data_IF_595912995267
#
_entry.id   IF_595912995267
#
_cell.length_a   1.000
_cell.length_b   1.000
_cell.length_c   1.000
_cell.angle_alpha   90.00
_cell.angle_beta   90.00
_cell.angle_gamma   90.00
#
_symmetry.space_group_name_H-M   'P 1'
#
loop_
_entity.id
_entity.type
_entity.pdbx_description
1 polymer ?
#
# COMPACT_ATOMS: atom_id res chain seq x y z
N UNK A 1 22.63 21.71 11.07
CA UNK A 1 21.84 21.80 10.03
C UNK A 1 20.04 21.66 10.59
N UNK A 2 19.79 21.90 11.24
CA UNK A 2 18.11 21.81 11.87
C UNK A 2 17.18 21.68 10.75
N UNK A 3 17.08 23.33 10.78
CA UNK A 3 16.44 23.54 9.80
C UNK A 3 15.48 23.06 8.49
N UNK A 4 15.96 22.07 7.73
CA UNK A 4 15.65 21.70 7.13
C UNK A 4 14.35 20.52 6.44
N UNK A 5 14.03 20.50 7.94
CA UNK A 5 13.14 18.94 8.08
C UNK A 5 11.82 19.70 8.78
N UNK A 6 11.55 20.64 9.18
CA UNK A 6 10.07 20.98 9.55
C UNK A 6 9.43 21.74 8.17
N UNK A 7 7.84 21.79 8.38
CA UNK A 7 6.94 22.81 7.61
C UNK A 7 7.20 24.03 8.48
N UNK A 8 6.96 24.81 7.44
CA UNK A 8 7.51 26.16 7.43
C UNK A 8 6.20 27.01 7.12
N UNK A 9 5.81 28.39 7.78
CA UNK A 9 4.96 28.99 7.07
C UNK A 9 4.61 29.07 5.44
N UNK A 10 3.67 29.35 4.99
CA UNK A 10 3.62 29.29 3.45
C UNK A 10 3.88 27.96 2.70
N UNK A 11 4.87 27.00 3.25
CA UNK A 11 5.45 25.82 2.66
C UNK A 11 4.38 24.73 2.42
N UNK A 12 4.33 23.58 1.59
CA UNK A 12 3.30 22.70 1.24
C UNK A 12 4.60 21.62 1.53
N UNK A 13 4.14 20.13 2.12
CA UNK A 13 4.38 18.69 2.38
C UNK A 13 3.72 17.79 1.42
N UNK A 14 4.19 17.32 0.51
CA UNK A 14 3.47 16.12 0.41
C UNK A 14 3.87 15.12 0.93
N UNK A 15 3.06 14.55 1.74
CA UNK A 15 3.39 13.25 2.94
C UNK A 15 2.35 12.41 2.76
N UNK A 16 3.73 11.22 2.73
CA UNK A 16 3.17 9.95 2.60
C UNK A 16 2.47 9.41 3.70
N UNK A 17 1.26 9.10 3.60
CA UNK A 17 0.42 8.30 4.85
C UNK A 17 1.16 7.01 5.06
N UNK A 18 1.49 6.13 4.52
CA UNK A 18 1.41 4.78 4.64
C UNK A 18 0.70 4.00 3.79
N UNK A 19 0.59 2.98 3.80
CA UNK A 19 -0.23 1.98 3.60
C UNK A 19 -2.12 2.24 4.24
N UNK A 20 -2.03 2.26 5.83
CA UNK A 20 -3.31 2.61 6.34
C UNK A 20 -2.72 2.45 7.96
N UNK A 21 -1.66 1.38 7.99
CA UNK A 21 -1.14 1.38 9.60
C UNK A 21 -0.38 2.71 9.99
N UNK A 22 -1.05 3.18 11.19
CA UNK A 22 0.35 4.77 11.18
C UNK A 22 1.42 4.05 11.96
N UNK A 23 1.79 2.89 12.52
CA UNK A 23 3.26 2.35 12.73
C UNK A 23 3.60 2.42 11.46
N UNK A 24 3.48 2.22 10.20
CA UNK A 24 4.34 2.14 9.20
C UNK A 24 4.69 3.53 8.41
N UNK A 25 4.29 4.88 9.38
CA UNK A 25 5.00 5.91 8.37
C UNK A 25 6.37 6.33 8.94
N UNK A 26 6.58 6.98 8.06
CA UNK A 26 8.34 7.46 8.30
C UNK A 26 8.27 8.54 9.19
N UNK A 27 9.04 8.30 10.30
CA UNK A 27 9.16 9.69 11.36
C UNK A 27 9.29 11.01 11.14
N UNK A 28 9.72 10.87 9.88
CA UNK A 28 9.39 12.11 9.31
C UNK A 28 7.96 12.85 8.67
N UNK A 29 7.32 11.86 8.47
CA UNK A 29 5.83 12.02 8.14
C UNK A 29 4.82 12.11 9.15
N UNK A 30 5.21 11.66 10.49
CA UNK A 30 4.78 11.43 11.66
C UNK A 30 5.06 12.58 11.92
N UNK A 31 5.82 13.54 12.06
CA UNK A 31 6.37 14.66 12.67
C UNK A 31 6.13 16.17 11.89
N UNK A 32 5.61 15.96 10.59
CA UNK A 32 5.37 16.55 9.57
C UNK A 32 3.63 16.91 9.37
N UNK A 33 3.18 15.69 10.05
CA UNK A 33 1.60 15.73 10.54
C UNK A 33 1.41 16.24 11.95
N UNK A 34 2.37 16.29 13.00
CA UNK A 34 2.41 16.62 14.05
C UNK A 34 2.58 18.41 14.41
N UNK A 35 3.04 18.79 13.12
CA UNK A 35 3.62 20.20 12.73
C UNK A 35 2.64 20.80 12.01
N UNK A 36 1.61 20.27 11.22
CA UNK A 36 1.19 21.29 10.57
C UNK A 36 -0.04 22.03 10.82
N UNK A 37 -0.77 23.13 10.43
CA UNK A 37 -1.89 24.03 10.76
C UNK A 37 -2.89 23.61 9.81
N UNK A 38 -2.67 22.88 8.42
CA UNK A 38 -3.78 22.80 7.84
C UNK A 38 -3.54 21.21 7.00
N UNK A 39 -3.90 20.25 6.86
CA UNK A 39 -3.79 18.72 6.60
C UNK A 39 -5.19 18.56 5.42
N UNK A 40 -4.56 18.38 4.32
CA UNK A 40 -5.62 18.00 3.40
C UNK A 40 -5.18 16.71 2.68
N UNK A 41 -6.44 15.57 3.08
CA UNK A 41 -6.26 14.38 3.19
C UNK A 41 -7.22 13.76 2.07
N UNK A 42 -6.93 12.65 1.32
CA UNK A 42 -7.71 11.65 0.53
C UNK A 42 -8.44 10.52 1.48
N UNK A 43 -9.13 10.03 1.06
CA UNK A 43 -9.99 8.20 1.50
C UNK A 43 -9.05 7.50 2.24
N UNK A 44 -8.19 7.42 1.36
CA UNK A 44 -7.06 6.21 1.74
C UNK A 44 -6.64 6.77 2.66
N UNK A 45 -6.14 7.64 3.58
CA UNK A 45 -5.56 7.80 4.53
C UNK A 45 -6.32 7.08 5.80
N UNK A 46 -5.63 6.62 6.22
CA UNK A 46 -6.40 5.74 7.77
C UNK A 46 -6.72 6.19 8.73
N UNK A 47 -7.77 6.02 9.34
CA UNK A 47 -8.39 7.58 10.46
C UNK A 47 -6.87 7.14 11.70
N UNK A 48 -6.09 6.45 12.22
CA UNK A 48 -5.28 6.51 13.09
C UNK A 48 -4.24 6.85 12.80
N UNK A 49 -4.42 7.54 11.29
CA UNK A 49 -2.89 8.65 11.06
C UNK A 49 -3.38 9.90 10.51
N UNK A 50 -4.55 10.38 10.66
CA UNK A 50 -5.28 11.01 10.99
C UNK A 50 -5.09 11.83 12.44
N UNK A 51 -5.14 11.19 13.56
CA UNK A 51 -5.17 10.65 15.16
C UNK A 51 -3.70 11.59 15.36
N UNK A 52 -2.85 11.49 14.72
CA UNK A 52 -1.79 12.10 14.77
C UNK A 52 -1.29 13.75 14.38
N UNK A 53 -2.69 14.26 14.10
CA UNK A 53 -2.28 15.60 13.58
C UNK A 53 -2.50 16.16 14.85
N UNK A 54 -1.90 17.26 15.14
CA UNK A 54 -1.96 18.74 16.03
C UNK A 54 -3.20 19.08 16.40
N UNK A 55 -3.77 19.15 17.84
CA UNK A 55 -5.32 19.09 17.83
C UNK A 55 -5.86 20.48 17.20
N UNK A 56 -5.02 21.50 17.26
CA UNK A 56 -5.25 22.77 16.41
C UNK A 56 -4.98 22.80 14.94
N UNK A 57 -5.19 21.70 14.67
CA UNK A 57 -4.76 21.40 13.09
C UNK A 57 -5.99 21.43 12.50
N UNK A 58 -6.11 21.92 11.38
CA UNK A 58 -7.68 21.82 10.23
C UNK A 58 -7.21 20.65 9.42
N UNK A 59 -8.17 20.03 9.96
CA UNK A 59 -8.60 18.16 8.71
C UNK A 59 -9.23 19.09 7.46
N UNK A 60 -8.85 18.86 6.26
CA UNK A 60 -9.34 18.69 5.05
C UNK A 60 -9.50 17.99 4.50
N UNK A 61 -11.15 17.05 4.23
CA UNK A 61 -10.98 15.76 3.59
C UNK A 61 -11.17 16.57 1.51
N UNK A 62 -10.12 16.10 1.01
CA UNK A 62 -9.92 16.43 -0.38
C UNK A 62 -10.52 15.10 -1.22
N UNK A 63 -10.45 13.88 -0.96
CA UNK A 63 -10.79 12.46 -1.44
C UNK A 63 -12.29 12.66 -2.06
N UNK A 64 -12.46 11.45 -2.98
CA UNK A 64 -13.57 10.93 -3.56
C UNK A 64 -14.64 10.28 -2.37
N UNK A 65 -15.89 11.30 -1.67
CA UNK A 65 -16.88 10.15 -1.26
C UNK A 65 -17.64 9.81 -1.71
N UNK A 66 -17.88 8.56 -1.66
CA UNK A 66 -19.24 7.84 -2.29
C UNK A 66 -20.18 8.79 -2.47
N UNK A 67 -20.80 8.79 -3.88
CA UNK A 67 -22.37 9.95 -3.93
C UNK A 67 -22.03 11.59 -3.95
N UNK A 68 -21.29 11.55 -3.74
CA UNK A 68 -21.06 13.29 -3.80
C UNK A 68 -19.98 13.33 -5.43
N UNK A 69 -19.78 14.96 -5.79
CA UNK A 69 -19.14 15.51 -6.68
C UNK A 69 -18.07 15.71 -6.03
N UNK A 70 -16.46 14.28 -6.39
CA UNK A 70 -15.23 14.83 -6.09
C UNK A 70 -14.68 16.27 -6.65
N UNK A 71 -14.13 16.86 -5.69
CA UNK A 71 -13.66 17.87 -6.31
C UNK A 71 -12.53 17.47 -7.23
N UNK A 72 -12.27 18.08 -8.62
CA UNK A 72 -11.50 18.06 -9.43
C UNK A 72 -10.20 18.31 -8.99
N UNK A 73 -8.97 17.82 -9.55
CA UNK A 73 -7.31 17.83 -9.17
C UNK A 73 -7.44 19.52 -9.14
N UNK A 74 -7.44 20.17 -10.20
CA UNK A 74 -7.02 21.67 -9.93
C UNK A 74 -8.05 22.22 -8.97
N UNK A 75 -9.16 21.77 -8.59
CA UNK A 75 -9.94 22.59 -7.47
C UNK A 75 -8.70 21.79 -5.97
N UNK A 76 -8.14 20.52 -5.79
CA UNK A 76 -7.33 20.54 -5.01
C UNK A 76 -6.00 21.53 -4.72
N UNK A 77 -5.76 21.25 -6.08
CA UNK A 77 -4.60 22.25 -6.24
C UNK A 77 -4.29 24.14 -5.64
N UNK A 78 -5.62 24.67 -6.22
CA UNK A 78 -5.79 25.59 -5.86
C UNK A 78 -6.22 25.77 -3.88
N UNK A 79 -6.43 24.87 -3.45
CA UNK A 79 -6.68 24.94 -2.09
C UNK A 79 -5.74 24.66 -0.98
N UNK A 80 -4.26 23.92 -1.98
CA UNK A 80 -3.28 23.41 -1.25
C UNK A 80 -2.16 24.72 -1.37
N UNK A 81 -2.89 25.36 -2.29
CA UNK A 81 -1.56 26.74 -2.70
C UNK A 81 -2.37 27.72 -2.62
N UNK A 82 -3.29 28.54 -1.81
CA UNK A 82 -4.26 29.26 -1.30
C UNK A 82 -4.21 29.84 0.04
N UNK A 83 -4.03 27.90 0.65
CA UNK A 83 -3.43 28.07 2.09
C UNK A 83 -2.08 27.94 2.54
N UNK A 84 -1.53 27.41 1.51
CA UNK A 84 0.10 28.22 1.82
C UNK A 84 0.43 29.72 1.47
N UNK A 85 -0.12 30.51 0.58
CA UNK A 85 -0.18 31.65 0.07
C UNK A 85 -0.74 32.86 1.29
N UNK A 86 -2.00 32.11 2.32
CA UNK A 86 -2.21 32.67 3.62
C UNK A 86 -1.19 32.80 4.30
N UNK A 87 -0.05 31.70 4.59
CA UNK A 87 0.86 31.39 5.50
C UNK A 87 0.38 30.18 6.83
N UNK A 88 0.00 29.50 5.87
CA UNK A 88 -0.07 27.89 6.42
C UNK A 88 1.03 27.33 6.37
N UNK A 89 0.74 26.50 7.61
CA UNK A 89 1.95 25.24 7.12
C UNK A 89 1.33 23.93 7.09
N UNK A 90 1.30 23.63 5.37
CA UNK A 90 0.37 22.89 4.81
C UNK A 90 1.14 21.84 4.19
N UNK A 91 0.54 20.50 5.02
CA UNK A 91 0.54 18.92 4.58
C UNK A 91 -0.36 18.44 3.65
N UNK A 92 -0.12 17.94 2.70
CA UNK A 92 -0.95 17.19 1.69
C UNK A 92 -0.70 15.84 1.87
N UNK A 93 -1.73 15.21 2.38
CA UNK A 93 -1.56 13.74 3.15
C UNK A 93 -1.96 12.72 2.19
N UNK A 94 -1.16 11.62 1.67
CA UNK A 94 -1.33 10.65 0.38
C UNK A 94 -1.43 9.63 0.63
N UNK A 95 -2.81 8.73 0.84
CA UNK A 95 -2.38 6.80 1.08
C UNK A 95 -0.91 6.72 0.32
N UNK A 96 -0.12 5.31 1.33
CA UNK A 96 0.94 4.96 0.39
C UNK A 96 1.95 6.10 -0.01
N UNK A 97 2.80 6.26 -1.18
CA UNK A 97 3.92 7.03 -1.33
C UNK A 97 3.22 7.89 -2.64
N UNK A 98 3.75 9.55 -2.18
CA UNK A 98 2.89 10.34 -3.12
C UNK A 98 3.74 10.35 -4.65
N UNK A 99 5.05 9.75 -4.65
CA UNK A 99 5.67 9.43 -6.04
C UNK A 99 4.65 8.31 -6.83
N UNK A 100 4.03 7.50 -6.01
CA UNK A 100 3.54 5.96 -6.72
C UNK A 100 2.59 6.36 -7.16
N UNK A 101 1.92 6.86 -7.91
CA UNK A 101 0.18 7.16 -8.98
C UNK A 101 -0.67 7.98 -7.56
N UNK A 102 0.26 8.42 -6.99
CA UNK A 102 0.07 9.92 -6.40
C UNK A 102 -0.41 10.92 -6.99
N UNK A 103 -0.37 11.34 -8.35
CA UNK A 103 -0.48 12.68 -8.86
C UNK A 103 0.08 13.90 -8.44
N UNK A 104 1.30 13.63 -7.78
CA UNK A 104 2.06 14.37 -7.50
C UNK A 104 2.92 15.52 -7.79
N UNK A 105 2.97 15.07 -9.22
CA UNK A 105 3.22 15.94 -9.94
C UNK A 105 2.34 17.02 -10.44
N UNK A 106 1.59 16.89 -9.94
CA UNK A 106 0.00 18.24 -10.63
C UNK A 106 0.58 18.71 -9.50
N UNK A 107 0.36 18.47 -8.00
CA UNK A 107 -0.10 19.47 -6.96
C UNK A 107 1.61 19.69 -6.67
N UNK A 108 2.64 19.75 -7.25
CA UNK A 108 4.41 20.59 -7.29
C UNK A 108 4.26 21.45 -8.44
N UNK A 109 3.31 21.09 -9.46
CA UNK A 109 3.70 22.05 -10.76
C UNK A 109 2.77 23.39 -10.34
N UNK A 110 1.59 23.17 -9.66
CA UNK A 110 0.31 24.05 -9.04
C UNK A 110 1.51 25.12 -8.38
N UNK A 111 1.81 24.43 -7.20
CA UNK A 111 2.93 24.99 -5.70
C UNK A 111 3.80 25.89 -6.79
N UNK A 112 4.26 25.51 -7.85
CA UNK A 112 5.63 26.50 -8.28
C UNK A 112 4.97 27.11 -8.99
N UNK A 113 3.98 26.95 -9.88
CA UNK A 113 3.40 28.17 -10.73
C UNK A 113 3.22 29.51 -9.93
N UNK A 114 2.97 29.19 -8.74
CA UNK A 114 2.14 29.68 -7.73
C UNK A 114 3.53 30.47 -6.47
N UNK A 115 4.88 29.80 -6.99
CA UNK A 115 5.57 30.48 -5.99
C UNK A 115 5.83 29.98 -4.33
N UNK A 116 5.30 29.00 -4.44
CA UNK A 116 5.24 28.34 -2.87
C UNK A 116 5.79 27.57 -2.78
N UNK A 117 7.03 27.19 -1.71
CA UNK A 117 7.80 25.96 -1.67
C UNK A 117 7.48 24.98 -2.04
N UNK A 118 7.59 23.80 -2.36
CA UNK A 118 7.08 22.30 -2.40
C UNK A 118 8.03 21.35 -1.99
N UNK A 119 7.49 20.34 -1.72
CA UNK A 119 8.43 19.03 -1.27
C UNK A 119 7.86 17.91 -0.64
N UNK A 120 8.67 16.73 -0.92
CA UNK A 120 7.52 15.51 -0.52
C UNK A 120 8.61 15.18 0.38
N UNK A 121 7.81 14.33 1.19
CA UNK A 121 7.63 13.45 2.18
C UNK A 121 7.60 11.84 1.73
N UNK A 122 8.43 10.75 1.72
CA UNK A 122 8.18 9.59 0.48
C UNK A 122 7.45 8.78 2.09
N UNK A 123 6.54 7.79 1.85
CA UNK A 123 5.77 6.96 2.29
C UNK A 123 6.15 5.47 2.14
N UNK A 124 5.75 4.43 3.13
CA UNK A 124 5.51 3.30 2.56
C UNK A 124 4.24 2.40 1.64
N UNK A 125 5.25 2.13 0.49
CA UNK A 125 4.28 1.90 -0.56
C UNK A 125 2.92 0.52 -0.15
N UNK A 126 1.58 0.70 -0.60
CA UNK A 126 0.85 -0.29 -0.79
C UNK A 126 2.05 -2.36 -0.96
N UNK A 127 2.36 -1.58 -2.01
CA UNK A 127 3.24 -3.07 -2.49
C UNK A 127 3.93 -3.78 -1.20
N UNK A 128 4.72 -2.62 -0.63
CA UNK A 128 5.66 -3.42 0.09
C UNK A 128 5.12 -3.92 1.66
N UNK A 129 3.94 -3.13 2.09
CA UNK A 129 3.09 -3.70 3.13
C UNK A 129 2.35 -4.66 2.40
N UNK A 130 1.62 -4.96 1.46
CA UNK A 130 0.94 -6.38 0.96
C UNK A 130 1.89 -7.82 0.95
N UNK A 131 3.09 -7.10 0.45
CA UNK A 131 4.25 -8.33 0.18
C UNK A 131 4.38 -8.68 1.81
N UNK A 132 4.89 -7.72 2.74
CA UNK A 132 4.95 -7.81 4.24
C UNK A 132 3.92 -8.57 4.92
N UNK A 133 2.82 -8.10 4.61
CA UNK A 133 1.35 -8.71 5.42
C UNK A 133 1.42 -10.70 4.85
N UNK A 134 1.74 -10.39 3.46
CA UNK A 134 2.25 -12.35 3.08
C UNK A 134 2.88 -13.22 3.70
N UNK A 135 4.27 -12.20 3.94
CA UNK A 135 5.46 -13.09 4.11
C UNK A 135 6.17 -12.88 2.87
N UNK A 136 5.89 -12.76 1.69
CA UNK A 136 6.66 -12.48 0.53
C UNK A 136 7.59 -12.03 0.03
N UNK A 137 8.58 -12.35 -0.23
CA UNK A 137 9.90 -10.97 -1.02
C UNK A 137 9.24 -10.62 -2.83
N UNK A 138 9.03 -9.77 -2.78
CA UNK A 138 8.78 -9.18 -4.57
C UNK A 138 9.74 -9.17 -5.10
N UNK A 139 10.83 -9.57 -4.97
CA UNK A 139 12.08 -9.95 -5.41
C UNK A 139 12.42 -11.14 -5.07
N UNK A 140 13.31 -12.00 -6.33
CA UNK A 140 13.83 -13.56 -5.80
C UNK A 140 14.79 -13.85 -6.96
N UNK A 141 16.45 -14.03 -6.19
CA UNK A 141 17.42 -14.29 -6.20
C UNK A 141 17.50 -15.58 -7.78
N UNK A 142 17.53 -15.17 -9.08
CA UNK A 142 17.43 -16.92 -10.07
C UNK A 142 16.05 -16.91 -10.58
N UNK A 143 14.92 -16.14 -9.80
CA UNK A 143 13.58 -16.06 -10.31
C UNK A 143 12.76 -15.52 -10.67
N UNK A 144 12.60 -14.14 -9.83
CA UNK A 144 12.68 -12.46 -10.38
C UNK A 144 13.21 -11.37 -9.86
N UNK A 145 13.56 -11.06 -10.98
CA UNK A 145 14.47 -9.86 -11.18
C UNK A 145 14.30 -8.75 -10.91
N UNK A 146 13.23 -8.84 -11.59
CA UNK A 146 12.38 -7.40 -11.90
C UNK A 146 11.01 -7.38 -11.34
N UNK A 147 10.88 -6.08 -10.41
CA UNK A 147 9.26 -5.39 -9.86
C UNK A 147 8.61 -4.22 -10.56
N UNK A 148 7.79 -4.15 -11.11
CA UNK A 148 7.37 -3.29 -12.29
C UNK A 148 5.87 -2.86 -11.28
N UNK A 149 5.94 -1.91 -10.83
CA UNK A 149 4.51 -1.15 -10.38
C UNK A 149 4.06 -0.72 -11.91
N UNK A 150 2.66 -0.64 -12.21
CA UNK A 150 1.62 -0.70 -12.81
C UNK A 150 0.50 -0.43 -12.12
N UNK A 151 -0.46 0.59 -12.80
CA UNK A 151 -1.76 1.11 -12.65
C UNK A 151 -2.60 0.46 -13.49
N UNK A 152 -3.76 0.03 -13.38
CA UNK A 152 -4.95 -0.63 -14.04
C UNK A 152 -6.08 0.09 -13.94
N UNK A 153 -5.55 1.38 -13.68
CA UNK A 153 -6.73 2.70 -13.89
C UNK A 153 -6.74 3.37 -15.27
N UNK A 154 -7.57 3.00 -16.04
CA UNK A 154 -8.06 4.15 -17.46
C UNK A 154 -9.07 5.17 -16.94
N UNK A 155 -8.62 6.16 -17.75
CA UNK A 155 -9.90 7.15 -17.84
C UNK A 155 -10.95 6.42 -18.12
N UNK A 156 -12.37 7.20 -17.33
CA UNK A 156 -13.56 6.97 -17.31
C UNK A 156 -13.73 7.08 -19.54
N UNK A 157 -14.40 6.05 -19.81
CA UNK A 157 -14.81 5.34 -21.35
C UNK A 157 -13.55 5.04 -22.34
N UNK A 158 -12.19 5.23 -21.38
CA UNK A 158 -10.73 5.01 -22.48
C UNK A 158 -10.67 2.71 -22.16
N UNK A 159 -9.84 2.52 -23.03
CA UNK A 159 -9.37 1.02 -22.80
C UNK A 159 -8.39 1.08 -21.95
N UNK A 160 -8.23 0.34 -21.27
CA UNK A 160 -6.80 -0.09 -20.83
C UNK A 160 -5.48 -0.32 -21.72
N UNK A 161 -4.95 0.86 -21.79
CA UNK A 161 -3.35 0.65 -22.85
C UNK A 161 -2.45 0.21 -22.21
N UNK A 162 -1.83 -0.81 -22.11
CA UNK A 162 -0.50 -1.08 -21.99
C UNK A 162 0.08 -1.91 -22.70
N UNK A 163 1.65 -1.54 -22.18
CA UNK A 163 2.46 -3.09 -23.51
C UNK A 163 2.58 -3.93 -22.75
N UNK A 164 1.60 -4.94 -23.04
CA UNK A 164 1.22 -6.37 -22.16
C UNK A 164 2.54 -7.07 -22.52
N UNK A 165 3.27 -6.96 -23.70
CA UNK A 165 4.20 -7.91 -23.85
C UNK A 165 5.43 -7.70 -23.36
N UNK A 166 5.88 -6.33 -23.09
CA UNK A 166 6.91 -5.84 -21.91
C UNK A 166 6.50 -6.16 -20.14
N UNK A 167 4.98 -6.43 -20.17
CA UNK A 167 4.93 -6.97 -18.72
C UNK A 167 4.15 -8.30 -18.02
N UNK A 168 3.97 -8.87 -19.28
CA UNK A 168 4.22 -10.43 -19.60
C UNK A 168 5.75 -11.38 -19.01
N UNK A 169 6.37 -11.11 -18.30
CA UNK A 169 7.59 -11.35 -18.13
C UNK A 169 7.54 -12.28 -17.16
N UNK A 170 8.00 -13.50 -17.19
CA UNK A 170 8.12 -14.60 -16.05
C UNK A 170 9.11 -14.29 -14.84
N UNK A 171 10.14 -13.61 -15.64
CA UNK A 171 11.08 -13.16 -14.19
C UNK A 171 10.86 -11.69 -13.73
N UNK A 172 9.51 -11.56 -13.45
CA UNK A 172 9.22 -10.16 -13.07
C UNK A 172 7.78 -10.64 -11.95
N UNK A 173 7.80 -9.78 -10.49
CA UNK A 173 6.82 -9.60 -10.15
C UNK A 173 5.73 -8.37 -10.32
N UNK A 174 4.92 -8.40 -11.16
CA UNK A 174 3.72 -7.13 -11.14
C UNK A 174 3.04 -6.91 -9.93
N UNK A 175 2.82 -5.34 -9.48
CA UNK A 175 2.53 -5.00 -8.83
C UNK A 175 1.30 -4.20 -9.07
N UNK A 176 -0.36 -4.50 -9.55
CA UNK A 176 -0.96 -3.81 -10.16
C UNK A 176 -1.88 -2.97 -9.02
N UNK A 177 -1.85 -1.85 -9.52
CA UNK A 177 -2.47 -0.63 -8.73
C UNK A 177 -3.73 -0.56 -9.22
N UNK A 178 -4.97 -0.34 -8.43
CA UNK A 178 -6.20 0.24 -9.10
C UNK A 178 -6.54 -1.09 -10.01
N UNK A 179 -6.09 -1.96 -9.64
CA UNK A 179 -6.42 -3.58 -10.72
C UNK A 179 -7.85 -4.09 -10.32
N UNK A 180 -8.29 -4.01 -9.29
CA UNK A 180 -9.68 -4.97 -9.09
C UNK A 180 -10.93 -4.82 -10.06
N UNK A 181 -11.18 -3.52 -10.50
CA UNK A 181 -12.32 -3.36 -11.79
C UNK A 181 -11.53 -4.24 -13.14
N UNK A 182 -10.31 -3.99 -13.14
CA UNK A 182 -9.41 -4.59 -14.59
C UNK A 182 -9.26 -5.42 -14.29
N UNK A 183 -9.13 -6.50 -13.22
CA UNK A 183 -8.68 -7.99 -13.26
C UNK A 183 -8.99 -8.78 -14.28
N UNK A 184 -10.10 -8.58 -14.64
CA UNK A 184 -10.36 -9.74 -15.90
C UNK A 184 -9.49 -9.32 -17.23
N UNK A 185 -9.73 -7.78 -17.34
CA UNK A 185 -8.28 -7.25 -19.01
C UNK A 185 -7.04 -7.80 -18.63
N UNK A 186 -6.69 -7.34 -16.87
CA UNK A 186 -5.31 -8.11 -16.60
C UNK A 186 -4.83 -9.51 -17.26
N UNK A 187 -6.18 -10.28 -16.45
CA UNK A 187 -5.39 -11.59 -16.82
C UNK A 187 -5.34 -11.93 -17.79
N UNK A 188 -6.47 -12.10 -18.87
CA UNK A 188 -6.54 -12.08 -20.47
C UNK A 188 -5.15 -11.75 -21.32
N UNK A 189 -5.14 -9.96 -20.83
CA UNK A 189 -4.12 -9.55 -21.83
C UNK A 189 -2.81 -10.06 -21.61
N UNK A 190 -2.33 -10.61 -20.20
CA UNK A 190 -0.85 -11.16 -19.40
C UNK A 190 -0.50 -12.45 -20.20
N UNK A 191 -1.80 -13.33 -20.13
CA UNK A 191 -1.84 -14.53 -20.68
C UNK A 191 -2.15 -14.55 -22.46
N UNK A 192 -2.51 -13.62 -23.18
CA UNK A 192 -2.23 -13.49 -24.66
C UNK A 192 -0.81 -13.17 -24.89
N UNK A 193 -0.43 -12.34 -23.97
CA UNK A 193 0.91 -12.11 -24.19
C UNK A 193 2.32 -12.86 -23.74
N UNK A 194 2.04 -13.95 -23.60
CA UNK A 194 2.62 -15.97 -23.03
C UNK A 194 2.86 -15.87 -21.52
N UNK A 195 2.50 -15.14 -20.70
CA UNK A 195 2.52 -15.44 -19.54
C UNK A 195 1.71 -16.85 -18.72
N UNK A 196 2.24 -17.49 -18.42
CA UNK A 196 1.16 -19.10 -18.15
C UNK A 196 -0.13 -19.00 -16.82
N UNK A 197 -1.03 -19.51 -17.16
CA UNK A 197 -2.25 -19.15 -16.51
C UNK A 197 -2.26 -19.87 -15.26
N UNK A 198 -1.47 -20.65 -14.57
CA UNK A 198 -1.09 -20.82 -13.72
C UNK A 198 0.09 -19.89 -13.04
N UNK A 199 0.50 -18.69 -13.26
CA UNK A 199 1.09 -18.01 -12.73
C UNK A 199 0.46 -17.54 -11.27
N UNK A 200 1.15 -17.39 -10.14
CA UNK A 200 0.34 -16.96 -8.74
C UNK A 200 0.31 -15.86 -8.71
N UNK A 201 -0.81 -15.30 -7.97
CA UNK A 201 -1.43 -13.93 -8.13
C UNK A 201 -2.04 -13.71 -6.32
N UNK A 202 -1.17 -12.91 -6.11
CA UNK A 202 -1.93 -12.70 -4.50
C UNK A 202 -2.97 -11.10 -4.10
N UNK A 203 -3.93 -11.49 -3.33
CA UNK A 203 -4.98 -10.20 -3.63
C UNK A 203 -5.11 -10.11 -2.59
N UNK A 204 -4.76 -8.54 -2.54
CA UNK A 204 -3.76 -7.66 -0.54
C UNK A 204 -5.24 -6.91 -0.78
N UNK A 205 -6.36 -6.67 -0.36
CA UNK A 205 -7.36 -6.06 0.39
C UNK A 205 -6.97 -5.20 1.43
N UNK A 206 -7.04 -3.76 1.48
CA UNK A 206 -7.07 -3.11 2.90
C UNK A 206 -5.45 -3.32 3.66
N UNK A 207 -4.26 -3.76 2.39
CA UNK A 207 -3.08 -3.65 3.11
C UNK A 207 -2.99 -3.00 4.59
N UNK A 208 -2.51 -3.01 5.46
CA UNK A 208 -1.64 -3.16 6.96
C UNK A 208 -2.77 -2.53 7.38
N UNK A 209 -3.84 -2.40 7.37
CA UNK A 209 -5.62 -2.32 8.30
C UNK A 209 -5.78 -3.68 8.92
N UNK A 210 -6.44 -2.98 9.47
CA UNK A 210 -7.50 -4.25 10.84
C UNK A 210 -7.90 -4.85 9.93
N UNK A 211 -8.89 -4.56 8.97
CA UNK A 211 -9.49 -5.51 7.93
C UNK A 211 -9.12 -5.97 6.99
N UNK A 212 -7.39 -6.17 6.55
CA UNK A 212 -6.65 -6.77 5.89
C UNK A 212 -7.55 -8.02 5.32
N UNK A 213 -7.78 -7.98 3.72
CA UNK A 213 -7.61 -9.45 3.59
C UNK A 213 -6.90 -10.07 2.25
N UNK A 214 -6.11 -11.05 2.22
CA UNK A 214 -5.62 -11.69 1.26
C UNK A 214 -6.54 -13.01 0.86
N UNK A 215 -5.69 -13.17 -0.33
CA UNK A 215 -6.39 -14.79 -1.03
C UNK A 215 -5.18 -14.57 -1.88
N UNK A 216 -5.17 -15.96 -2.11
CA UNK A 216 -4.38 -16.28 -3.17
C UNK A 216 -4.69 -17.00 -4.44
N UNK A 217 -4.40 -17.12 -5.43
CA UNK A 217 -5.11 -17.44 -6.71
C UNK A 217 -4.13 -17.65 -8.33
N UNK A 218 -4.66 -18.32 -8.99
CA UNK A 218 -3.53 -18.07 -10.22
C UNK A 218 -3.82 -17.31 -11.10
N UNK A 219 -3.52 -16.57 -12.19
CA UNK A 219 -3.84 -15.68 -13.41
C UNK A 219 -4.94 -16.07 -13.81
N UNK A 220 -5.61 -17.24 -14.23
CA UNK A 220 -6.47 -18.10 -15.17
C UNK A 220 -7.85 -17.49 -14.32
N UNK A 221 -8.07 -17.40 -13.06
CA UNK A 221 -8.35 -17.30 -12.03
C UNK A 221 -9.01 -15.75 -11.45
N UNK A 222 -7.61 -15.04 -12.04
CA UNK A 222 -8.27 -13.78 -11.28
C UNK A 222 -9.07 -13.13 -11.41
N UNK A 223 -9.72 -12.89 -12.71
CA UNK A 223 -11.09 -12.24 -12.76
C UNK A 223 -12.27 -12.70 -12.03
N UNK A 224 -12.51 -14.07 -11.82
CA UNK A 224 -13.36 -14.86 -10.63
C UNK A 224 -13.34 -14.46 -9.79
N UNK A 225 -11.79 -14.78 -8.74
CA UNK A 225 -11.00 -14.53 -7.65
C UNK A 225 -11.38 -13.11 -7.23
N UNK A 226 -11.09 -11.83 -8.14
CA UNK A 226 -11.49 -10.30 -7.44
C UNK A 226 -12.80 -10.12 -7.34
N UNK A 227 -13.48 -10.67 -8.37
CA UNK A 227 -14.86 -10.72 -8.14
C UNK A 227 -15.44 -11.26 -6.54
N UNK A 228 -15.15 -12.75 -6.38
CA UNK A 228 -15.97 -13.44 -5.24
C UNK A 228 -14.75 -13.00 -3.99
N UNK A 229 -13.66 -12.86 -4.25
CA UNK A 229 -13.05 -12.86 -2.34
C UNK A 229 -13.13 -11.58 -2.05
N UNK A 230 -12.69 -10.47 -2.94
CA UNK A 230 -12.48 -9.01 -2.39
C UNK A 230 -13.76 -7.98 -2.03
N UNK A 231 -14.04 -7.74 -1.04
CA UNK A 231 -14.99 -6.22 -0.40
C UNK A 231 -14.94 -4.68 -1.01
N UNK A 232 -14.92 -4.12 -0.71
CA UNK A 232 -15.05 -2.88 -1.37
C UNK A 232 -14.04 -1.62 -1.20
N UNK A 233 -12.95 -2.17 -0.59
CA UNK A 233 -11.72 -1.67 0.08
C UNK A 233 -10.70 -1.43 -1.01
N UNK A 234 -9.69 -0.88 -1.36
CA UNK A 234 -8.51 -1.06 -1.86
C UNK A 234 -7.82 -2.21 -2.01
N UNK A 235 -7.88 -2.42 -3.00
CA UNK A 235 -7.02 -3.85 -3.54
C UNK A 235 -5.73 -3.40 -4.79
N UNK A 236 -4.85 -4.15 -4.38
CA UNK A 236 -3.51 -4.78 -4.83
C UNK A 236 -3.37 -6.15 -5.09
N UNK A 237 -3.25 -5.91 -6.44
CA UNK A 237 -2.91 -7.86 -7.24
C UNK A 237 -1.32 -7.51 -7.19
N UNK A 238 -0.43 -8.65 -6.68
CA UNK A 238 0.85 -9.04 -7.31
C UNK A 238 0.59 -10.53 -7.68
N UNK A 239 1.19 -10.25 -9.39
CA UNK A 239 1.68 -11.58 -9.75
C UNK A 239 3.30 -11.49 -10.19
N UNK A 240 3.29 -12.81 -9.99
CA UNK A 240 4.68 -13.58 -10.69
C UNK A 240 4.77 -14.86 -9.49
N UNK A 241 5.78 -15.41 -10.51
CA UNK A 241 6.56 -16.46 -9.76
C UNK A 241 7.24 -16.62 -8.32
N UNK A 242 7.52 -15.11 -7.66
CA UNK A 242 8.53 -14.58 -6.25
C UNK A 242 7.20 -15.27 -4.98
N UNK A 243 5.99 -15.15 -5.41
CA UNK A 243 4.62 -15.38 -4.79
C UNK A 243 4.37 -17.01 -4.12
N UNK A 244 4.53 -18.07 -5.14
CA UNK A 244 4.56 -19.39 -5.12
C UNK A 244 5.05 -19.92 -3.41
N UNK A 245 5.92 -19.35 -3.19
CA UNK A 245 6.58 -20.30 -1.74
C UNK A 245 5.43 -19.46 -1.10
N UNK A 246 4.91 -17.87 -0.96
CA UNK A 246 4.19 -17.36 0.15
C UNK A 246 2.87 -18.67 0.35
N UNK A 247 2.18 -18.68 -0.98
CA UNK A 247 0.62 -19.32 -1.50
C UNK A 247 0.97 -20.77 -0.98
N UNK A 248 2.22 -21.81 -1.02
CA UNK A 248 2.43 -22.96 -0.57
C UNK A 248 2.28 -22.79 1.28
N UNK A 249 3.05 -21.84 1.91
CA UNK A 249 3.00 -21.90 3.17
C UNK A 249 1.99 -21.48 3.87
N UNK A 250 0.91 -20.54 3.13
CA UNK A 250 -0.09 -20.23 3.68
C UNK A 250 -1.35 -21.48 4.03
N UNK A 251 -1.10 -22.47 2.36
CA UNK A 251 -2.03 -23.56 2.69
C UNK A 251 -1.26 -24.60 3.52
N UNK A 252 -0.24 -24.82 3.93
CA UNK A 252 0.08 -25.09 5.15
C UNK A 252 -0.28 -25.01 6.47
N UNK A 253 -0.41 -23.78 6.53
CA UNK A 253 -0.86 -23.06 7.90
C UNK A 253 -2.33 -23.31 8.09
N UNK A 254 -2.78 -22.97 6.78
CA UNK A 254 -4.73 -23.69 6.62
C UNK A 254 -4.56 -24.99 7.38
N UNK A 255 -4.01 -25.81 6.78
CA UNK A 255 -3.88 -27.46 7.03
C UNK A 255 -4.11 -27.67 8.82
N UNK A 256 -3.07 -27.28 8.87
CA UNK A 256 -2.31 -27.52 10.35
C UNK A 256 -3.54 -27.01 11.52
N UNK A 257 -3.91 -25.57 10.75
CA UNK A 257 -5.07 -25.34 12.12
C UNK A 257 -6.40 -26.07 11.63
N UNK A 258 -6.59 -26.79 10.40
CA UNK A 258 -7.93 -27.45 10.57
C UNK A 258 -7.10 -28.85 11.25
N UNK A 259 -6.56 -29.56 11.32
CA UNK A 259 -6.33 -31.14 12.03
C UNK A 259 -6.56 -30.72 13.47
N UNK A 260 -8.05 -31.36 13.96
CA UNK A 260 -8.19 -31.38 15.27
C UNK A 260 -7.23 -32.15 15.95
N UNK A 261 -6.42 -31.29 17.28
CA UNK A 261 -5.33 -31.82 17.74
C UNK A 261 -3.87 -31.79 17.66
N UNK A 262 -3.79 -30.24 17.05
CA UNK A 262 -2.38 -29.84 17.01
C UNK A 262 -1.98 -28.74 17.91
N UNK A 263 -2.87 -28.02 18.48
CA UNK A 263 -3.13 -27.54 20.26
C UNK A 263 -2.58 -28.34 21.03
N UNK A 264 -2.48 -29.66 21.37
CA UNK A 264 -2.15 -30.33 22.43
C UNK A 264 -0.17 -30.62 22.38
N UNK A 265 -0.05 -31.03 21.03
CA UNK A 265 1.22 -31.22 20.85
C UNK A 265 2.30 -30.41 20.96
N UNK A 266 2.27 -29.36 20.63
CA UNK A 266 2.63 -27.98 21.34
C UNK A 266 3.43 -27.73 22.46
N UNK A 267 1.91 -28.00 22.86
CA UNK A 267 2.05 -27.22 24.44
C UNK A 267 2.68 -28.63 25.41
N UNK A 268 2.56 -29.59 25.02
CA UNK A 268 4.08 -31.04 25.44
C UNK A 268 4.58 -30.87 25.28
N UNK A 269 5.32 -30.12 23.88
CA UNK A 269 6.97 -30.11 23.29
C UNK A 269 7.71 -28.54 24.44
N UNK A 270 6.75 -27.86 24.41
CA UNK A 270 7.50 -26.92 24.95
C UNK A 270 7.41 -27.28 26.45
N UNK A 271 6.16 -28.05 27.06
CA UNK A 271 6.78 -28.36 28.75
C UNK A 271 8.04 -29.38 28.69
N UNK A 272 8.29 -30.08 27.77
CA UNK A 272 9.44 -30.72 27.88
C UNK A 272 10.81 -30.05 27.56
N UNK A 273 10.60 -28.92 26.99
CA UNK A 273 12.12 -28.18 26.67
C UNK A 273 11.77 -27.63 27.63
N UNK A 274 11.13 -27.09 28.50
CA UNK A 274 10.91 -26.58 29.43
C UNK A 274 11.43 -27.06 31.38
N UNK A 275 11.04 -28.44 30.63
CA UNK A 275 11.79 -29.57 31.82
C UNK A 275 13.23 -29.80 31.66
N UNK A 276 13.72 -29.47 30.69
CA UNK A 276 15.29 -29.68 30.27
C UNK A 276 16.18 -28.58 31.00
N UNK A 277 15.66 -27.54 31.00
CA UNK A 277 16.18 -26.44 31.12
C UNK A 277 16.35 -26.06 32.27
N UNK A 278 15.66 -26.31 33.85
CA UNK A 278 15.86 -26.24 35.23
C UNK A 278 16.53 -27.73 36.10
N UNK A 279 17.97 -27.31 35.65
CA UNK A 279 18.16 -28.00 36.88
C UNK A 279 20.05 -27.65 37.07
N UNK A 280 20.64 -26.99 37.55
CA UNK A 280 22.61 -27.07 38.56
C UNK A 280 22.44 -25.53 38.67
N UNK A 281 22.06 -25.26 39.95
CA UNK A 281 22.93 -24.47 40.87
C UNK A 281 23.94 -25.12 41.47
N UNK A 282 25.07 -24.70 41.52
CA UNK A 282 26.32 -24.98 42.61
C UNK A 282 25.99 -24.56 43.52
N UNK A 283 25.82 -25.40 44.46
CA UNK A 283 26.28 -25.12 45.82
C UNK A 283 27.99 -24.63 45.81
N UNK A 284 28.35 -24.07 46.46
CA UNK A 284 29.39 -23.19 47.94
C UNK A 284 29.48 -21.93 47.85
#
# INVERSE_FOLDING_TARGET
MPERNSVRDGEVWLVGAGPGDPELLTRKAERLIGEASVIFHDALVGPGVLELAHPGARLVHVGKRSGRHSKDQGTIDKLIVAAALAGERVVRLKGGDPSIFGRATEELDACRAAGVPVRICPGVTAASAAAAGIGASLTLRGLARKLTFVTAHARAGEALELDWDKLADPEATLAVYMGKAAAGVVSRNLMAAGLAGDTPVALVENASLPQERVFFTRLDLLELSSRTALGDGPALLLIGEALRQADLRQADLQQRTMRPGAASRAAETMERVACHTGRRTPTI
#
